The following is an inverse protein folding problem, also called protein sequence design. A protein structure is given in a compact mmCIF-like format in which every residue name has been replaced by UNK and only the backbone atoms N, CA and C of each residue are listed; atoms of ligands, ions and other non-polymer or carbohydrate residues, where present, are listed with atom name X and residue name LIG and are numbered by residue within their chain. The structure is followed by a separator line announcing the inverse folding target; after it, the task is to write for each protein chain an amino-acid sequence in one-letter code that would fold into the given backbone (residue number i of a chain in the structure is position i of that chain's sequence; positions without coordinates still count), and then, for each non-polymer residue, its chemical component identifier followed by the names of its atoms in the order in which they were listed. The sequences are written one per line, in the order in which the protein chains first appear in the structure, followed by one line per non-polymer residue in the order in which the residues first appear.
data_IF_560240966705
#
_entry.id   IF_560240966705
#
_cell.length_a   1.000
_cell.length_b   1.000
_cell.length_c   1.000
_cell.angle_alpha   90.00
_cell.angle_beta   90.00
_cell.angle_gamma   90.00
#
_symmetry.space_group_name_H-M   'P 1'
#
loop_
_entity.id
_entity.type
_entity.pdbx_description
1 polymer ?
#
# COMPACT_ATOMS: atom_id res chain seq x y z
N UNK A 1 23.53 -8.91 -33.19
CA UNK A 1 24.24 -7.43 -32.87
C UNK A 1 22.67 -6.83 -32.19
N UNK A 2 21.15 -7.18 -33.34
CA UNK A 2 19.46 -6.37 -33.08
C UNK A 2 18.95 -6.85 -31.94
N UNK A 3 18.90 -8.54 -31.28
CA UNK A 3 18.55 -9.14 -30.22
C UNK A 3 18.77 -8.31 -28.83
N UNK A 4 20.02 -7.59 -28.93
CA UNK A 4 20.43 -6.98 -27.99
C UNK A 4 19.94 -5.85 -27.63
N UNK A 5 19.93 -5.02 -28.58
CA UNK A 5 18.85 -4.06 -28.66
C UNK A 5 17.61 -4.05 -28.08
N UNK A 6 17.13 -4.64 -29.14
CA UNK A 6 15.32 -4.92 -29.00
C UNK A 6 15.35 -5.28 -27.51
N UNK A 7 15.73 -6.19 -26.77
CA UNK A 7 15.62 -6.40 -25.47
C UNK A 7 16.09 -5.11 -24.52
N UNK A 8 16.99 -4.62 -24.51
CA UNK A 8 16.87 -3.31 -23.45
C UNK A 8 16.15 -2.38 -23.99
N UNK A 9 15.47 -1.92 -25.76
CA UNK A 9 13.87 -1.39 -25.76
C UNK A 9 12.84 -2.18 -25.05
N UNK A 10 12.30 -3.02 -24.95
CA UNK A 10 11.19 -3.75 -24.22
C UNK A 10 11.71 -3.65 -22.90
N UNK A 11 12.54 -3.93 -22.44
CA UNK A 11 13.11 -3.97 -20.77
C UNK A 11 12.92 -2.25 -20.49
N UNK A 12 13.28 -1.03 -20.86
CA UNK A 12 13.00 0.23 -21.06
C UNK A 12 11.35 0.34 -21.17
N UNK A 13 11.31 0.43 -21.98
CA UNK A 13 9.94 0.44 -22.27
C UNK A 13 8.65 -0.38 -20.96
N UNK A 14 8.99 -1.15 -20.81
CA UNK A 14 8.32 -2.04 -19.91
C UNK A 14 8.60 -1.20 -18.18
N UNK A 15 9.71 -0.71 -17.86
CA UNK A 15 9.82 -0.02 -16.67
C UNK A 15 9.11 1.82 -16.77
N UNK A 16 9.18 2.25 -17.99
CA UNK A 16 9.03 3.57 -18.09
C UNK A 16 7.11 3.62 -17.95
N UNK A 17 6.47 2.22 -18.52
CA UNK A 17 5.08 1.89 -18.10
C UNK A 17 5.05 1.41 -16.99
N UNK A 18 5.51 0.89 -15.80
CA UNK A 18 5.28 0.43 -14.89
C UNK A 18 5.50 1.86 -13.93
N UNK A 19 6.07 2.78 -14.01
CA UNK A 19 6.43 4.19 -13.26
C UNK A 19 5.56 5.06 -14.08
N UNK A 20 4.16 4.68 -15.05
CA UNK A 20 3.55 5.84 -14.92
C UNK A 20 2.50 5.35 -14.50
N UNK A 21 2.18 3.86 -14.90
CA UNK A 21 1.01 3.32 -14.23
C UNK A 21 0.51 3.61 -12.65
N UNK A 22 1.93 2.96 -11.84
CA UNK A 22 2.23 3.43 -10.46
C UNK A 22 1.42 4.59 -10.02
N UNK A 23 1.82 5.68 -11.17
CA UNK A 23 1.33 7.26 -10.68
C UNK A 23 -0.16 7.22 -10.68
N UNK A 24 -0.74 6.46 -11.84
CA UNK A 24 -2.26 6.56 -11.86
C UNK A 24 -3.08 5.94 -11.10
N UNK A 25 -2.15 4.89 -10.38
CA UNK A 25 -3.20 4.15 -9.55
C UNK A 25 -3.73 4.89 -8.20
N UNK A 26 -4.85 4.71 -7.67
CA UNK A 26 -5.25 5.15 -6.83
C UNK A 26 -5.05 4.92 -5.71
N UNK A 27 -4.71 5.48 -5.20
CA UNK A 27 -4.10 5.21 -3.10
C UNK A 27 -4.96 4.30 -2.45
N UNK A 28 -6.55 4.11 -2.30
CA UNK A 28 -7.36 3.65 -2.00
C UNK A 28 -6.65 1.32 -2.53
N UNK A 29 -6.62 2.01 -3.64
CA UNK A 29 -6.65 0.75 -4.35
C UNK A 29 -5.40 -0.23 -3.96
N UNK A 30 -4.22 0.79 -4.20
CA UNK A 30 -2.90 0.63 -4.31
C UNK A 30 -2.65 -0.19 -2.32
N UNK A 31 -3.58 0.66 -0.98
CA UNK A 31 -3.43 0.34 0.36
C UNK A 31 -4.13 -1.30 0.73
N UNK A 32 -5.17 -1.17 -0.38
CA UNK A 32 -5.96 -2.76 0.05
C UNK A 32 -5.84 -3.87 -0.54
N UNK A 33 -5.38 -3.33 -1.97
CA UNK A 33 -5.22 -4.86 -2.86
C UNK A 33 -3.69 -4.90 -3.52
N UNK A 34 -3.05 -3.99 -3.52
CA UNK A 34 -1.76 -3.80 -4.34
C UNK A 34 -0.47 -4.16 -3.56
N UNK A 35 -0.59 -3.90 -2.51
CA UNK A 35 0.87 -4.13 -1.60
C UNK A 35 0.55 -5.70 -0.65
N UNK A 36 -0.54 -5.98 -0.59
CA UNK A 36 -0.81 -6.92 -0.12
C UNK A 36 -0.47 -8.11 -1.15
N UNK A 37 -1.50 -7.96 -2.56
CA UNK A 37 -0.96 -8.96 -3.78
C UNK A 37 0.76 -8.83 -3.60
N UNK A 38 1.48 -7.56 -3.90
CA UNK A 38 3.17 -7.52 -3.73
C UNK A 38 3.41 -8.34 -2.74
N UNK A 39 3.15 -8.51 -1.22
CA UNK A 39 3.91 -9.09 -0.52
C UNK A 39 4.06 -10.37 -0.77
N UNK A 40 2.57 -10.91 -0.92
CA UNK A 40 2.63 -12.54 -1.48
C UNK A 40 3.18 -12.89 -2.64
N UNK A 41 3.37 -12.37 -3.67
CA UNK A 41 4.18 -12.49 -4.79
C UNK A 41 5.78 -12.87 -4.50
N UNK A 42 6.20 -11.37 -3.75
CA UNK A 42 7.11 -11.41 -3.66
C UNK A 42 7.67 -12.56 -1.78
N UNK A 43 7.31 -13.07 -0.85
CA UNK A 43 7.15 -14.04 -0.63
C UNK A 43 7.07 -15.15 -1.01
N UNK A 44 6.62 -15.68 -2.22
CA UNK A 44 5.82 -17.04 -2.89
C UNK A 44 7.91 -17.35 -3.68
N UNK A 45 7.98 -18.38 -4.87
CA UNK A 45 8.85 -18.53 -5.22
C UNK A 45 8.63 -17.91 -6.71
N UNK A 46 7.90 -16.76 -6.97
CA UNK A 46 7.20 -16.34 -8.41
C UNK A 46 8.45 -16.18 -9.18
N UNK A 47 8.39 -16.36 -10.78
CA UNK A 47 9.27 -16.42 -11.43
C UNK A 47 9.82 -14.82 -12.40
N UNK A 48 8.72 -13.87 -11.39
CA UNK A 48 8.52 -12.37 -11.96
C UNK A 48 8.88 -11.45 -11.07
N UNK A 49 10.62 -11.71 -10.04
CA UNK A 49 10.59 -11.14 -8.82
C UNK A 49 11.14 -9.70 -9.25
N UNK A 50 11.83 -9.86 -10.49
CA UNK A 50 11.69 -8.16 -10.23
C UNK A 50 11.35 -7.74 -10.93
N UNK A 51 10.38 -7.62 -11.62
CA UNK A 51 8.89 -7.18 -11.89
C UNK A 51 8.05 -6.43 -10.33
N UNK A 52 7.82 -7.59 -9.72
CA UNK A 52 6.97 -7.14 -8.13
C UNK A 52 8.28 -6.20 -7.74
N UNK A 53 9.40 -6.08 -7.76
CA UNK A 53 10.39 -4.85 -6.93
C UNK A 53 10.61 -3.97 -7.90
N UNK A 54 10.21 -3.91 -8.87
CA UNK A 54 10.09 -2.60 -9.56
C UNK A 54 8.88 -2.15 -9.35
N UNK A 55 7.62 -2.95 -9.43
CA UNK A 55 6.11 -2.28 -9.36
C UNK A 55 6.05 -1.43 -7.84
N UNK A 56 6.76 -2.67 -6.82
CA UNK A 56 6.87 -2.10 -5.20
C UNK A 56 7.79 -0.82 -5.18
N UNK A 57 8.74 -0.76 -5.67
CA UNK A 57 9.22 0.58 -6.09
C UNK A 57 9.02 1.91 -6.58
N UNK A 58 8.14 1.56 -7.68
CA UNK A 58 7.25 2.59 -8.16
C UNK A 58 6.64 3.27 -8.04
N UNK A 59 5.64 2.23 -6.43
CA UNK A 59 4.42 2.46 -6.12
C UNK A 59 4.87 3.14 -4.57
N UNK A 60 5.86 3.13 -4.30
CA UNK A 60 6.51 3.14 -2.87
C UNK A 60 6.98 5.05 -3.18
N UNK A 61 7.61 4.90 -4.00
CA UNK A 61 8.17 6.24 -5.29
C UNK A 61 7.13 7.49 -5.08
N UNK A 62 5.94 6.94 -5.67
CA UNK A 62 4.57 7.93 -6.43
C UNK A 62 3.91 8.01 -5.12
N UNK A 63 3.82 7.30 -4.12
CA UNK A 63 2.77 7.22 -2.98
C UNK A 63 2.94 6.99 -1.64
N UNK A 64 4.28 7.06 -1.12
CA UNK A 64 4.85 6.76 0.59
C UNK A 64 4.72 7.97 0.90
N UNK A 65 4.55 8.97 0.77
CA UNK A 65 4.18 10.33 1.32
C UNK A 65 2.60 10.11 1.83
N UNK A 66 1.83 10.20 0.98
CA UNK A 66 0.39 10.24 1.10
C UNK A 66 0.22 8.87 1.57
N UNK A 67 0.68 7.55 1.54
CA UNK A 67 0.28 6.48 2.45
C UNK A 67 0.86 6.74 3.70
N UNK A 68 1.85 7.37 4.15
CA UNK A 68 2.30 8.31 5.67
C UNK A 68 1.29 8.90 6.45
N UNK A 69 0.76 9.80 5.58
CA UNK A 69 -0.35 10.99 6.10
C UNK A 69 -1.15 10.44 6.12
N UNK A 70 -1.95 9.44 5.73
CA UNK A 70 -2.83 8.69 5.97
C UNK A 70 -3.08 7.29 7.04
N UNK A 71 -1.79 7.06 7.51
CA UNK A 71 -1.57 6.32 8.71
C UNK A 71 -1.13 7.11 9.74
N UNK A 72 -0.87 7.93 9.73
CA UNK A 72 -0.90 9.34 10.88
C UNK A 72 -1.77 9.94 11.18
N UNK A 73 -2.86 10.45 9.93
CA UNK A 73 -3.97 10.80 10.50
C UNK A 73 -5.27 9.27 11.05
N UNK A 74 -5.09 8.53 10.61
CA UNK A 74 -5.68 7.00 11.33
C UNK A 74 -5.36 6.63 12.87
N UNK A 75 -3.69 7.02 13.28
CA UNK A 75 -3.17 7.70 14.38
C UNK A 75 -4.11 7.88 15.12
N UNK A 76 -3.87 9.57 14.76
CA UNK A 76 -4.39 10.92 15.10
C UNK A 76 -5.69 10.23 16.26
N UNK A 77 -6.86 10.06 14.80
CA UNK A 77 -7.87 9.65 14.99
C UNK A 77 -7.82 8.39 16.48
N UNK A 78 -7.32 7.79 16.34
CA UNK A 78 -7.20 7.22 17.64
C UNK A 78 -7.08 7.31 19.37
N UNK A 79 -5.93 8.30 18.74
CA UNK A 79 -5.69 9.21 20.30
C UNK A 79 -6.71 10.14 20.50
N UNK A 80 -7.97 10.52 19.83
CA UNK A 80 -8.72 11.55 19.87
C UNK A 80 -9.76 10.27 20.69
N UNK A 81 -10.14 9.80 19.65
CA UNK A 81 -11.58 8.78 20.17
C UNK A 81 -11.54 7.90 21.79
N UNK A 82 -10.10 7.76 21.50
CA UNK A 82 -9.78 6.90 23.22
C UNK A 82 -10.05 7.79 24.52
N UNK A 83 -9.48 9.11 24.13
CA UNK A 83 -9.30 9.96 25.28
C UNK A 83 -10.79 10.78 25.61
N UNK A 84 -12.00 10.63 24.61
CA UNK A 84 -13.61 11.36 24.73
C UNK A 84 -14.39 9.94 25.39
N UNK A 85 -14.21 8.66 25.35
CA UNK A 85 -14.82 7.99 25.55
C UNK A 85 -14.86 7.48 27.12
N UNK A 86 -13.66 7.99 27.94
CA UNK A 86 -13.99 7.72 29.51
C UNK A 86 -14.71 8.87 30.15
N UNK A 87 -15.53 9.66 29.77
CA UNK A 87 -16.36 10.48 30.44
C UNK A 87 -17.93 11.13 29.79
N UNK A 88 -18.70 10.08 29.72
CA UNK A 88 -20.10 10.69 30.28
C UNK A 88 -21.39 9.26 30.66
N UNK A 89 -21.56 9.85 31.64
CA UNK A 89 -22.91 8.93 32.12
C UNK A 89 -24.28 8.37 30.85
N UNK A 90 -24.53 7.22 30.46
CA UNK A 90 -25.97 6.68 30.42
C UNK A 90 -27.07 7.82 30.08
N UNK A 91 -27.68 9.05 29.44
CA UNK A 91 -29.33 9.29 29.11
C UNK A 91 -29.96 9.35 27.57
N UNK A 92 -30.44 8.55 26.91
CA UNK A 92 -31.37 8.70 25.95
C UNK A 92 -31.56 9.97 24.63
N UNK A 93 -31.98 9.65 23.80
CA UNK A 93 -32.71 10.18 22.68
C UNK A 93 -31.94 10.60 21.32
N UNK A 94 -33.01 10.30 20.09
CA UNK A 94 -32.99 10.63 19.14
C UNK A 94 -32.16 11.89 18.29
N UNK A 95 -32.17 11.26 17.00
CA UNK A 95 -32.19 11.87 15.61
C UNK A 95 -31.16 13.10 15.47
N UNK A 96 -31.33 12.64 13.88
CA UNK A 96 -30.57 14.24 12.81
C UNK A 96 -29.27 14.29 13.29
N UNK A 97 -28.17 13.43 12.19
CA UNK A 97 -27.60 13.98 11.65
C UNK A 97 -26.97 12.95 10.56
N UNK A 98 -27.81 13.40 9.13
CA UNK A 98 -27.05 13.59 7.97
C UNK A 98 -25.73 12.43 7.69
N UNK A 99 -25.81 11.39 7.96
CA UNK A 99 -24.06 10.88 7.22
C UNK A 99 -25.08 10.65 5.41
N UNK A 100 -24.38 11.54 5.10
CA UNK A 100 -23.70 11.93 3.58
C UNK A 100 -22.89 10.56 3.43
N UNK A 101 -24.07 9.86 2.62
CA UNK A 101 -23.23 8.74 1.29
C UNK A 101 -22.18 9.23 0.53
N UNK A 102 -21.18 8.93 1.09
CA UNK A 102 -19.85 8.75 0.47
C UNK A 102 -19.56 7.55 0.75
N UNK A 103 -19.62 6.64 -0.45
CA UNK A 103 -18.97 5.26 -0.58
C UNK A 103 -17.42 5.38 -0.57
N UNK A 104 -17.16 5.61 0.28
CA UNK A 104 -15.09 5.71 -0.08
C UNK A 104 -14.67 6.52 1.46
N UNK A 105 -15.13 6.73 2.79
CA UNK A 105 -14.15 7.58 3.56
C UNK A 105 -14.72 6.55 4.66
N UNK A 106 -14.00 5.75 5.22
CA UNK A 106 -14.21 5.00 6.23
C UNK A 106 -14.97 4.02 7.48
N UNK A 107 -14.09 3.03 6.20
CA UNK A 107 -14.84 1.77 7.22
C UNK A 107 -12.99 1.76 8.02
N UNK A 108 -12.48 2.63 7.88
CA UNK A 108 -10.52 2.77 7.65
C UNK A 108 -10.01 2.37 8.95
N UNK A 109 -9.96 2.11 9.56
CA UNK A 109 -9.35 1.54 11.18
C UNK A 109 -8.82 0.46 10.71
N UNK A 110 -9.16 -0.62 11.04
CA UNK A 110 -8.66 -1.97 10.73
C UNK A 110 -7.64 -2.51 9.33
N UNK A 111 -8.38 -1.68 8.34
CA UNK A 111 -7.89 -2.17 6.93
C UNK A 111 -6.71 -1.23 6.98
N UNK A 112 -6.25 0.05 7.37
CA UNK A 112 -5.00 0.77 7.56
C UNK A 112 -3.78 -0.70 8.32
N UNK A 113 -4.37 -0.86 9.18
CA UNK A 113 -3.59 -1.67 10.21
C UNK A 113 -3.18 -3.31 9.29
N UNK A 114 -4.04 -3.34 8.86
CA UNK A 114 -4.28 -4.56 7.70
C UNK A 114 -2.64 -3.98 6.52
N UNK A 115 -2.73 -3.19 6.03
CA UNK A 115 -2.35 -2.42 4.91
C UNK A 115 -0.83 -1.92 5.65
N UNK A 116 -0.56 -2.03 7.11
CA UNK A 116 0.49 -1.65 7.70
C UNK A 116 1.24 -3.00 7.54
N UNK A 117 0.74 -3.87 8.40
CA UNK A 117 1.23 -5.48 8.53
C UNK A 117 1.62 -6.03 7.32
N UNK A 118 1.05 -5.62 5.90
CA UNK A 118 1.34 -6.40 4.59
C UNK A 118 2.72 -5.36 3.93
N UNK A 119 2.61 -4.27 4.48
CA UNK A 119 3.81 -3.40 4.23
C UNK A 119 5.52 -4.16 4.86
N UNK A 120 5.07 -4.63 6.01
CA UNK A 120 5.54 -4.54 7.05
C UNK A 120 6.54 -6.36 6.48
N UNK A 121 5.12 -7.06 5.69
CA UNK A 121 5.81 -8.62 5.13
C UNK A 121 6.25 -7.75 3.82
N UNK A 122 5.79 -7.38 3.13
CA UNK A 122 6.66 -6.73 1.61
C UNK A 122 7.99 -6.28 2.07
N UNK A 123 8.34 -5.43 2.88
CA UNK A 123 9.83 -5.72 3.61
C UNK A 123 10.73 -6.08 3.84
N UNK A 124 10.16 -7.56 4.32
CA UNK A 124 10.75 -8.49 4.82
C UNK A 124 10.83 -9.60 3.75
N UNK A 125 9.73 -9.77 2.68
CA UNK A 125 10.16 -10.08 1.65
C UNK A 125 11.54 -9.47 0.51
N UNK A 126 11.76 -8.36 0.40
CA UNK A 126 12.27 -7.63 -0.47
C UNK A 126 13.85 -7.64 0.40
N UNK A 127 13.83 -7.68 1.59
CA UNK A 127 15.18 -8.16 2.38
C UNK A 127 15.51 -10.00 1.92
N UNK A 128 14.62 -10.44 1.82
CA UNK A 128 14.87 -12.23 1.52
C UNK A 128 15.11 -11.71 0.47
N UNK A 129 14.50 -11.20 -0.88
CA UNK A 129 14.98 -11.58 -1.97
C UNK A 129 16.66 -10.74 -2.41
N UNK A 130 16.71 -9.59 -1.36
CA UNK A 130 18.11 -9.17 -1.59
C UNK A 130 19.04 -10.35 -1.16
N UNK A 131 18.58 -10.90 0.15
CA UNK A 131 19.69 -11.74 0.49
C UNK A 131 20.03 -13.42 -0.33
N UNK A 132 19.11 -13.43 -1.21
CA UNK A 132 19.01 -14.62 -2.10
C UNK A 132 19.59 -14.17 -3.08
N UNK A 133 19.72 -12.94 -3.50
CA UNK A 133 21.22 -12.52 -5.19
C UNK A 133 22.06 -12.30 -4.31
N UNK A 134 22.66 -11.88 -3.10
CA UNK A 134 23.84 -11.71 -2.85
C UNK A 134 24.43 -12.86 -2.25
N UNK A 135 23.70 -13.65 -2.20
CA UNK A 135 24.59 -15.39 -1.41
C UNK A 135 24.70 -16.06 -3.05
N UNK A 136 24.11 -15.51 -4.17
CA UNK A 136 24.56 -16.57 -5.35
C UNK A 136 25.81 -15.93 -6.15
#
# INVERSE_FOLDING_TARGET
MNSFFLAVYTLNFRYVLVDFLARQLPINQIAHYLISFLARQLSGRSRHVELYVRWTHSILRSHALNLRRIAANSALSECTNSKESRNLPNNESIDNKKELCNPGFLTLQGEWATCQANLVRLQASLNHVKSSVIQQ
#
